data_IF_066920611536
#
_entry.id   IF_066920611536
#
_cell.length_a   1.000
_cell.length_b   1.000
_cell.length_c   1.000
_cell.angle_alpha   90.00
_cell.angle_beta   90.00
_cell.angle_gamma   90.00
#
_symmetry.space_group_name_H-M   'P 1'
#
loop_
_entity.id
_entity.type
_entity.pdbx_description
1 polymer ?
#
# COMPACT_ATOMS: atom_id res chain seq x y z
N UNK A 1 -7.10 -0.70 -16.56
CA UNK A 1 -6.74 0.45 -16.64
C UNK A 1 -5.18 0.07 -17.18
N UNK A 2 -4.22 1.04 -17.64
CA UNK A 2 -2.13 1.17 -18.14
C UNK A 2 -2.41 0.19 -17.38
N UNK A 3 -2.29 -0.82 -16.40
CA UNK A 3 -1.84 -1.79 -15.36
C UNK A 3 -2.29 -3.39 -16.45
N UNK A 4 -3.05 -3.27 -17.65
CA UNK A 4 -2.98 -4.55 -18.17
C UNK A 4 -2.44 -4.19 -19.43
N UNK A 5 -1.72 -3.36 -19.68
CA UNK A 5 -1.21 -2.53 -21.02
C UNK A 5 0.49 -3.20 -21.22
N UNK A 6 1.06 -4.12 -21.85
CA UNK A 6 2.02 -5.18 -22.34
C UNK A 6 3.44 -3.69 -22.30
N UNK A 7 2.79 -2.29 -23.17
CA UNK A 7 4.24 -1.63 -23.39
C UNK A 7 3.90 -0.05 -22.68
N UNK A 8 4.72 0.64 -22.76
CA UNK A 8 4.77 1.89 -22.08
C UNK A 8 3.63 3.15 -22.88
N UNK A 9 3.04 3.56 -22.51
CA UNK A 9 1.86 4.26 -22.99
C UNK A 9 2.80 5.78 -23.46
N UNK A 10 2.87 5.71 -24.69
CA UNK A 10 3.53 7.02 -25.47
C UNK A 10 2.73 8.62 -25.21
N UNK A 11 3.32 9.16 -24.82
CA UNK A 11 3.32 10.99 -24.64
C UNK A 11 3.77 11.65 -26.14
N UNK A 12 2.09 11.89 -26.33
CA UNK A 12 2.39 13.31 -27.96
C UNK A 12 3.05 14.04 -27.84
N UNK A 13 3.85 14.01 -29.22
CA UNK A 13 4.92 15.60 -29.23
C UNK A 13 3.75 16.85 -28.27
N UNK A 14 5.30 17.55 -28.20
CA UNK A 14 4.28 18.59 -27.33
C UNK A 14 3.73 18.86 -25.85
N UNK A 15 3.06 17.28 -25.55
CA UNK A 15 2.44 17.18 -24.16
C UNK A 15 2.90 16.59 -23.41
N UNK A 16 2.37 17.09 -21.93
CA UNK A 16 3.52 16.46 -20.80
C UNK A 16 3.02 14.84 -20.68
N UNK A 17 1.75 14.77 -20.36
CA UNK A 17 0.82 13.65 -20.46
C UNK A 17 0.70 12.73 -21.36
N UNK A 18 0.42 11.42 -21.37
CA UNK A 18 -0.26 10.70 -22.14
C UNK A 18 -1.53 10.70 -22.36
N UNK A 19 -2.55 10.41 -23.36
CA UNK A 19 -3.93 10.35 -23.67
C UNK A 19 -4.31 9.72 -22.33
N UNK A 20 -5.63 10.41 -21.73
CA UNK A 20 -6.33 9.80 -21.31
C UNK A 20 -5.62 9.93 -19.40
N UNK A 21 -4.87 10.50 -19.51
CA UNK A 21 -3.82 10.40 -18.32
C UNK A 21 -5.42 11.64 -16.93
N UNK A 22 -5.37 11.22 -16.24
CA UNK A 22 -6.42 11.65 -15.17
C UNK A 22 -5.40 12.20 -13.92
N UNK A 23 -5.82 13.30 -13.49
CA UNK A 23 -5.15 14.47 -12.21
C UNK A 23 -6.34 14.25 -11.19
N UNK A 24 -6.29 13.39 -10.06
CA UNK A 24 -7.28 13.83 -9.10
C UNK A 24 -7.15 14.59 -8.13
N UNK A 25 -8.14 15.42 -8.36
CA UNK A 25 -8.17 16.83 -7.37
C UNK A 25 -8.62 16.21 -6.04
N UNK A 26 -7.58 16.35 -4.90
CA UNK A 26 -7.60 15.48 -3.65
C UNK A 26 -7.88 16.34 -2.80
N UNK A 27 -8.91 16.46 -1.45
CA UNK A 27 -8.29 17.48 -0.33
C UNK A 27 -7.89 17.09 1.42
N UNK A 28 -7.19 17.63 1.84
CA UNK A 28 -7.06 17.06 3.21
C UNK A 28 -7.65 16.12 3.37
N UNK A 29 -7.25 14.54 3.44
CA UNK A 29 -7.81 13.48 4.22
C UNK A 29 -8.64 12.36 3.26
N UNK A 30 -8.71 12.92 1.85
CA UNK A 30 -8.91 12.42 0.89
C UNK A 30 -7.74 11.72 0.53
N UNK A 31 -8.10 10.27 0.06
CA UNK A 31 -7.19 9.01 -0.43
C UNK A 31 -7.10 8.68 -1.94
N UNK A 32 -5.82 8.65 -2.66
CA UNK A 32 -6.34 8.07 -3.67
C UNK A 32 -5.61 6.00 -3.07
N UNK A 33 -6.32 5.48 -4.00
CA UNK A 33 -5.80 3.88 -3.77
C UNK A 33 -5.40 3.39 -5.35
N UNK A 34 -4.85 3.22 -5.56
CA UNK A 34 -3.99 2.84 -6.76
C UNK A 34 -3.07 1.41 -7.03
N UNK A 35 -3.55 0.14 -8.01
CA UNK A 35 -2.61 -0.28 -7.94
C UNK A 35 -1.28 -0.24 -8.41
N UNK A 36 -0.11 -0.97 -8.16
CA UNK A 36 1.35 -0.21 -8.58
C UNK A 36 1.88 -0.86 -9.81
N UNK A 37 1.16 -1.33 -10.62
CA UNK A 37 1.12 -1.67 -12.14
C UNK A 37 0.85 -0.34 -12.94
N UNK A 38 -0.39 0.23 -12.03
CA UNK A 38 -0.92 1.99 -12.72
C UNK A 38 0.05 2.57 -13.59
N UNK A 39 0.34 3.19 -14.40
CA UNK A 39 1.34 4.13 -15.05
C UNK A 39 0.70 5.40 -14.24
N UNK A 40 1.55 5.70 -13.24
CA UNK A 40 0.98 7.23 -12.12
C UNK A 40 2.65 8.04 -12.10
N UNK A 41 2.49 9.20 -11.94
CA UNK A 41 3.50 10.30 -12.07
C UNK A 41 2.98 11.15 -11.12
N UNK A 42 4.03 11.91 -10.27
CA UNK A 42 3.77 13.33 -9.85
C UNK A 42 4.00 14.39 -10.39
N UNK A 43 2.55 14.83 -10.75
CA UNK A 43 1.96 16.59 -11.42
C UNK A 43 2.59 17.32 -10.90
N UNK A 44 3.01 18.29 -12.21
CA UNK A 44 3.93 19.59 -11.22
C UNK A 44 3.33 20.27 -10.44
N UNK A 45 4.06 21.09 -9.58
CA UNK A 45 3.83 21.81 -8.57
C UNK A 45 4.01 23.34 -9.49
N UNK A 46 2.72 23.80 -10.34
CA UNK A 46 2.90 25.12 -10.52
C UNK A 46 2.27 26.34 -9.96
N UNK A 47 2.15 25.73 -8.36
CA UNK A 47 1.57 27.13 -7.35
C UNK A 47 2.85 27.40 -6.43
N UNK A 48 2.65 28.14 -5.77
CA UNK A 48 4.04 29.12 -4.64
C UNK A 48 3.32 27.66 -3.20
N UNK A 49 2.59 27.41 -3.30
CA UNK A 49 2.09 26.41 -1.92
C UNK A 49 2.87 24.91 -2.01
N UNK A 50 3.21 24.82 -0.78
CA UNK A 50 3.94 23.18 -0.76
C UNK A 50 2.52 22.19 -0.88
N UNK A 51 2.32 21.90 -1.73
CA UNK A 51 2.12 20.15 -1.78
C UNK A 51 2.91 18.80 -0.82
N UNK A 52 2.23 18.57 0.00
CA UNK A 52 2.34 17.35 1.01
C UNK A 52 1.79 16.52 0.80
N UNK A 53 2.63 14.98 0.78
CA UNK A 53 1.63 13.99 0.29
C UNK A 53 2.09 12.83 1.79
N UNK A 54 1.41 11.58 1.80
CA UNK A 54 2.26 10.15 2.89
C UNK A 54 1.53 9.35 2.05
N UNK A 55 2.79 8.70 1.16
CA UNK A 55 2.66 7.36 0.44
C UNK A 55 2.51 6.48 1.28
N UNK A 56 1.80 4.74 1.26
CA UNK A 56 1.21 3.63 1.93
C UNK A 56 1.65 2.95 0.91
N UNK A 57 2.66 1.56 1.16
CA UNK A 57 2.81 0.61 0.14
C UNK A 57 1.96 -0.48 0.82
N UNK A 58 1.10 -0.87 0.27
CA UNK A 58 0.57 -2.42 0.92
C UNK A 58 1.38 -3.68 0.32
N UNK A 59 1.98 -4.62 0.29
CA UNK A 59 2.77 -5.59 -0.24
C UNK A 59 2.72 -6.93 0.43
N UNK A 60 2.37 -8.45 0.04
CA UNK A 60 2.81 -9.33 0.69
C UNK A 60 3.66 -9.14 1.30
N UNK A 61 3.66 -10.05 2.60
CA UNK A 61 4.62 -10.06 3.71
C UNK A 61 5.66 -11.09 2.97
N UNK A 62 5.91 -11.53 2.58
CA UNK A 62 7.19 -12.47 1.74
C UNK A 62 7.97 -11.31 0.77
N UNK A 63 7.32 -10.13 0.37
CA UNK A 63 8.25 -9.19 -0.12
C UNK A 63 9.15 -8.41 1.07
N UNK A 64 10.33 -8.00 1.40
CA UNK A 64 11.11 -7.12 1.81
C UNK A 64 10.85 -5.66 1.34
N UNK A 65 10.60 -4.68 2.70
CA UNK A 65 10.23 -3.33 2.18
C UNK A 65 11.30 -2.70 1.88
N UNK A 66 11.48 -1.53 0.99
CA UNK A 66 12.79 -1.16 0.64
C UNK A 66 13.28 -0.02 1.93
N UNK A 67 12.55 0.41 2.62
CA UNK A 67 13.10 1.05 3.83
C UNK A 67 12.09 1.05 4.64
N UNK A 68 12.08 1.23 6.41
CA UNK A 68 11.75 1.40 7.35
C UNK A 68 11.98 -0.26 7.56
N UNK A 69 12.99 -0.99 7.76
CA UNK A 69 12.85 -2.53 7.87
C UNK A 69 12.46 -2.93 9.31
N UNK A 70 13.14 -1.94 10.11
CA UNK A 70 13.08 -2.66 11.40
C UNK A 70 11.77 -0.91 12.07
N UNK A 71 11.15 -0.64 13.14
CA UNK A 71 10.64 0.45 13.29
C UNK A 71 11.37 0.61 14.56
N UNK A 72 11.04 2.37 14.87
CA UNK A 72 11.50 2.77 16.49
C UNK A 72 10.99 1.76 17.35
N UNK A 73 11.41 1.83 18.18
CA UNK A 73 10.74 1.13 19.65
C UNK A 73 9.55 1.83 19.98
N UNK A 74 9.74 3.10 19.67
CA UNK A 74 8.59 4.71 20.29
C UNK A 74 7.67 4.43 19.63
N UNK A 75 7.47 4.00 18.05
CA UNK A 75 6.62 3.66 17.37
C UNK A 75 5.65 2.85 17.80
N UNK A 76 6.34 1.50 17.86
CA UNK A 76 5.91 0.47 17.90
C UNK A 76 4.65 0.25 19.63
N UNK A 77 5.77 0.96 20.76
CA UNK A 77 4.96 1.10 21.69
C UNK A 77 2.99 2.28 21.80
N UNK A 78 2.68 2.76 20.52
CA UNK A 78 1.69 3.42 20.08
C UNK A 78 1.19 2.91 19.22
N UNK A 79 1.11 1.40 18.55
CA UNK A 79 0.39 0.69 17.42
C UNK A 79 -0.43 -0.59 18.24
N UNK A 80 -1.13 -0.72 18.00
CA UNK A 80 -2.20 -1.74 18.39
C UNK A 80 -1.49 -3.42 18.04
N UNK A 81 -1.53 -4.33 18.42
CA UNK A 81 -1.20 -5.25 17.25
C UNK A 81 -1.34 -5.55 16.11
N UNK A 82 -2.80 -5.35 15.62
CA UNK A 82 -2.64 -5.67 14.33
C UNK A 82 -2.00 -3.95 13.23
N UNK A 83 -1.44 -2.59 14.12
CA UNK A 83 -0.77 -1.94 13.32
C UNK A 83 0.92 -2.38 13.94
N UNK A 84 1.25 -3.17 14.71
CA UNK A 84 2.74 -3.36 14.77
C UNK A 84 2.79 -4.66 13.42
N UNK A 85 1.82 -5.30 13.52
CA UNK A 85 2.04 -6.58 12.53
C UNK A 85 1.83 -5.94 10.80
N UNK A 86 1.43 -4.90 10.75
CA UNK A 86 0.88 -3.95 8.97
C UNK A 86 1.97 -3.06 9.19
N UNK A 87 2.80 -2.74 10.09
CA UNK A 87 4.45 -2.03 9.69
C UNK A 87 5.49 -3.67 10.02
N UNK A 88 5.02 -4.24 9.81
CA UNK A 88 5.86 -5.28 9.52
C UNK A 88 6.79 -6.10 10.92
N UNK A 89 6.26 -6.17 11.92
CA UNK A 89 6.73 -7.05 13.29
C UNK A 89 6.26 -7.94 12.95
N UNK A 90 6.74 -9.06 13.94
CA UNK A 90 6.74 -10.46 13.98
C UNK A 90 5.26 -10.47 15.06
N UNK A 91 3.88 -11.11 14.77
CA UNK A 91 3.20 -11.48 15.47
C UNK A 91 3.49 -12.67 16.14
N UNK A 92 3.47 -13.49 15.96
CA UNK A 92 3.86 -15.21 16.90
C UNK A 92 4.83 -15.94 16.24
N UNK A 93 5.51 -16.24 16.75
CA UNK A 93 6.93 -17.30 16.63
C UNK A 93 6.63 -18.51 16.55
N UNK A 94 6.43 -18.88 15.47
CA UNK A 94 5.73 -20.23 15.12
C UNK A 94 6.98 -21.30 14.87
N UNK A 95 6.66 -22.68 16.08
CA UNK A 95 8.20 -23.22 15.95
C UNK A 95 7.75 -24.30 14.56
N UNK A 96 6.41 -24.78 14.11
CA UNK A 96 6.17 -25.68 13.57
C UNK A 96 5.76 -24.69 12.32
N UNK A 97 5.86 -26.04 11.07
CA UNK A 97 5.58 -24.83 9.58
C UNK A 97 3.94 -25.70 9.73
N UNK A 98 3.53 -24.29 9.16
CA UNK A 98 2.24 -24.11 8.94
C UNK A 98 1.85 -24.00 7.40
N UNK A 99 1.13 -24.85 6.46
CA UNK A 99 1.37 -25.27 5.31
C UNK A 99 0.38 -23.94 4.66
N UNK A 100 -0.79 -23.48 5.62
CA UNK A 100 -1.46 -22.21 5.64
C UNK A 100 -1.24 -20.36 5.81
N UNK A 101 0.60 -21.07 6.07
CA UNK A 101 1.24 -19.72 6.82
C UNK A 101 1.20 -19.44 7.79
N UNK A 102 1.53 -18.27 8.99
CA UNK A 102 2.17 -18.36 10.10
C UNK A 102 0.19 -17.47 9.99
N UNK A 103 0.22 -17.06 11.66
CA UNK A 103 -0.77 -16.54 12.36
C UNK A 103 -0.52 -15.31 12.09
N UNK A 104 -1.68 -14.18 12.09
CA UNK A 104 -2.00 -13.29 11.62
C UNK A 104 -3.20 -12.49 12.85
N UNK A 105 -3.01 -11.10 13.11
CA UNK A 105 -4.21 -10.44 13.65
C UNK A 105 -5.68 -9.90 12.93
N UNK A 106 -5.22 -10.07 11.52
CA UNK A 106 -5.95 -9.72 10.32
C UNK A 106 -7.43 -10.58 10.54
N UNK A 107 -6.91 -11.88 10.75
CA UNK A 107 -8.21 -12.84 10.34
C UNK A 107 -9.17 -12.43 10.99
N UNK A 108 -8.90 -12.66 12.60
CA UNK A 108 -9.70 -11.98 13.97
C UNK A 108 -10.43 -10.50 13.89
N UNK A 109 -9.44 -9.63 13.12
CA UNK A 109 -9.94 -8.16 12.90
C UNK A 109 -11.13 -8.28 11.28
N UNK A 110 -11.18 -8.99 10.80
CA UNK A 110 -12.03 -9.16 9.62
C UNK A 110 -13.25 -9.81 10.08
N UNK A 111 -12.91 -11.14 10.99
CA UNK A 111 -14.36 -11.07 11.64
C UNK A 111 -15.07 -10.31 12.18
N UNK A 112 -14.81 -9.51 13.02
CA UNK A 112 -14.84 -8.75 14.12
C UNK A 112 -15.64 -7.62 13.41
N UNK A 113 -14.89 -6.96 11.97
CA UNK A 113 -15.30 -5.82 10.78
C UNK A 113 -16.71 -6.67 9.89
N UNK A 114 -17.27 -8.17 10.39
CA UNK A 114 -17.64 -8.52 9.24
C UNK A 114 -17.13 -7.89 7.79
N UNK A 115 -15.89 -8.21 7.58
CA UNK A 115 -15.28 -7.89 5.89
C UNK A 115 -14.96 -9.77 5.54
N UNK A 116 -14.62 -9.88 4.18
CA UNK A 116 -14.08 -10.79 4.08
C UNK A 116 -12.83 -11.76 4.47
N UNK A 117 -12.73 -13.30 4.85
CA UNK A 117 -11.07 -13.21 5.31
C UNK A 117 -10.22 -13.30 4.30
N UNK A 118 -8.90 -12.98 4.70
CA UNK A 118 -7.73 -12.92 3.74
C UNK A 118 -7.13 -13.66 2.87
N UNK A 119 -7.67 -15.28 3.33
CA UNK A 119 -7.25 -16.32 2.52
C UNK A 119 -8.99 -16.90 2.54
N UNK A 120 -9.35 -17.50 1.51
CA UNK A 120 -10.26 -18.17 1.99
C UNK A 120 -10.08 -20.05 2.12
N UNK A 121 -10.41 -20.08 3.21
CA UNK A 121 -11.22 -21.50 3.56
C UNK A 121 -11.52 -22.32 3.29
N UNK A 122 -10.44 -22.91 1.95
CA UNK A 122 -11.36 -24.25 1.00
C UNK A 122 -11.18 -25.60 1.86
#
# INVERSE_FOLDING_TARGET
GSNNLPDPIPVPEGQTDPEGAFEPSLRPGDCLLFENRILHAGGANLTDQIRKAVMFGYGYRWLMPLDYRTQEQTLLDKLSPLGQYLVGEPFKKTKEYYAGGGDSPLAAWCEEHGVPAIRPIH
#
